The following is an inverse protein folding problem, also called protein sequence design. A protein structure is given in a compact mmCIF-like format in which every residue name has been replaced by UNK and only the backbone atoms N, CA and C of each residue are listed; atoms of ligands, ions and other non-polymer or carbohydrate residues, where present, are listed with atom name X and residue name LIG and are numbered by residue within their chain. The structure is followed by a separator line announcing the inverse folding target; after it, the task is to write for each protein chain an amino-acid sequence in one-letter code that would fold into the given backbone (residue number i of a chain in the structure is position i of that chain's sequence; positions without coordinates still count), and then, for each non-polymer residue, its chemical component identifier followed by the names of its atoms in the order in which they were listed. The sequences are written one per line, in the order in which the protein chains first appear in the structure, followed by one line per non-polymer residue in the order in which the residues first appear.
data_IF_116238201954
#
_entry.id   IF_116238201954
#
_cell.length_a   1.000
_cell.length_b   1.000
_cell.length_c   1.000
_cell.angle_alpha   90.00
_cell.angle_beta   90.00
_cell.angle_gamma   90.00
#
_symmetry.space_group_name_H-M   'P 1'
#
loop_
_entity.id
_entity.type
_entity.pdbx_description
1 polymer ?
#
# COMPACT_ATOMS: atom_id res chain seq x y z
N UNK A 1 6.89 -80.09 -101.31
CA UNK A 1 7.35 -79.69 -102.58
C UNK A 1 6.62 -78.14 -102.79
N UNK A 2 7.45 -77.10 -102.48
CA UNK A 2 7.79 -75.77 -102.90
C UNK A 2 6.01 -75.16 -103.02
N UNK A 3 6.64 -73.36 -102.57
CA UNK A 3 6.44 -72.38 -102.74
C UNK A 3 4.81 -71.75 -102.48
N UNK A 4 5.27 -70.89 -101.20
CA UNK A 4 5.23 -69.65 -102.01
C UNK A 4 4.17 -68.43 -101.87
N UNK A 5 3.60 -68.10 -100.91
CA UNK A 5 3.23 -66.34 -101.13
C UNK A 5 1.61 -66.16 -100.85
N UNK A 6 0.94 -64.87 -99.92
CA UNK A 6 1.05 -63.95 -99.52
C UNK A 6 0.35 -63.88 -98.89
N UNK A 7 1.41 -62.62 -97.81
CA UNK A 7 0.53 -61.81 -96.53
C UNK A 7 -0.29 -60.93 -97.14
N UNK A 8 -1.53 -60.73 -96.21
CA UNK A 8 -2.01 -59.51 -96.19
C UNK A 8 -2.73 -59.66 -94.63
N UNK A 9 -2.99 -58.38 -94.02
CA UNK A 9 -3.90 -57.53 -93.52
C UNK A 9 -3.99 -57.63 -91.95
N UNK A 10 -3.76 -56.68 -91.26
CA UNK A 10 -4.33 -55.72 -90.32
C UNK A 10 -3.81 -55.07 -89.53
N UNK A 11 -3.01 -53.37 -90.70
CA UNK A 11 -2.17 -52.50 -89.76
C UNK A 11 -3.16 -51.31 -90.03
N UNK A 12 -4.27 -51.13 -89.94
CA UNK A 12 -4.93 -49.54 -89.23
C UNK A 12 -5.57 -49.59 -87.80
N UNK A 13 -4.51 -48.68 -86.60
CA UNK A 13 -5.64 -47.97 -86.08
C UNK A 13 -4.75 -47.58 -84.94
N UNK A 14 -3.63 -46.63 -85.48
CA UNK A 14 -2.55 -45.89 -84.53
C UNK A 14 -2.31 -44.42 -86.12
N UNK A 15 -3.69 -44.16 -86.05
CA UNK A 15 -3.34 -42.73 -87.08
C UNK A 15 -4.22 -41.60 -86.22
N UNK A 16 -3.11 -41.36 -85.01
CA UNK A 16 -3.11 -39.59 -84.59
C UNK A 16 -2.04 -39.48 -83.95
N UNK A 17 -1.00 -39.77 -84.33
CA UNK A 17 0.45 -39.75 -84.18
C UNK A 17 1.20 -38.85 -85.25
N UNK A 18 0.44 -37.67 -85.78
CA UNK A 18 1.97 -36.64 -86.22
C UNK A 18 0.91 -35.69 -86.42
N UNK A 19 -0.19 -35.19 -86.06
CA UNK A 19 -1.32 -33.90 -85.35
C UNK A 19 -0.24 -33.04 -84.71
N UNK A 20 -0.29 -31.91 -84.46
CA UNK A 20 0.17 -30.93 -83.23
C UNK A 20 -1.14 -30.37 -82.79
N UNK A 21 -0.88 -31.32 -81.31
CA UNK A 21 -1.75 -30.93 -79.99
C UNK A 21 -2.22 -29.55 -79.93
N UNK A 22 -3.41 -29.19 -79.99
CA UNK A 22 -4.35 -27.88 -79.51
C UNK A 22 -4.47 -27.97 -78.19
N UNK A 23 -4.27 -26.57 -78.07
CA UNK A 23 -4.95 -26.06 -76.09
C UNK A 23 -5.84 -26.60 -75.89
N UNK A 24 -6.85 -27.51 -76.41
CA UNK A 24 -8.33 -27.87 -75.85
C UNK A 24 -7.83 -29.30 -75.54
N UNK A 25 -6.94 -30.33 -76.32
CA UNK A 25 -6.31 -31.28 -76.04
C UNK A 25 -5.67 -31.15 -74.86
N UNK A 26 -4.76 -29.96 -74.54
CA UNK A 26 -3.65 -30.02 -73.61
C UNK A 26 -4.62 -29.28 -71.90
N UNK A 27 -5.75 -29.05 -72.08
CA UNK A 27 -6.77 -28.47 -71.10
C UNK A 27 -7.31 -29.61 -70.86
N UNK A 28 -7.66 -30.82 -71.54
CA UNK A 28 -8.36 -31.76 -70.74
C UNK A 28 -7.37 -32.78 -70.29
N UNK A 29 -5.83 -32.78 -70.47
CA UNK A 29 -4.80 -33.71 -71.01
C UNK A 29 -4.02 -33.05 -69.96
N UNK A 30 -4.10 -32.33 -68.65
CA UNK A 30 -3.05 -31.74 -67.75
C UNK A 30 -1.71 -32.13 -67.64
N UNK A 31 -1.59 -33.51 -67.48
CA UNK A 31 -0.31 -34.22 -67.52
C UNK A 31 0.86 -33.81 -68.55
N UNK A 32 -0.14 -34.16 -69.61
CA UNK A 32 0.55 -34.05 -70.81
C UNK A 32 1.17 -32.64 -71.35
N UNK A 33 0.24 -31.81 -70.88
CA UNK A 33 0.67 -30.41 -70.78
C UNK A 33 1.68 -30.08 -70.21
N UNK A 34 2.16 -30.65 -68.92
CA UNK A 34 3.11 -30.62 -67.82
C UNK A 34 4.22 -31.05 -68.90
N UNK A 35 4.14 -32.50 -68.60
CA UNK A 35 5.52 -32.74 -69.72
C UNK A 35 5.92 -32.46 -70.69
N UNK A 36 4.78 -32.10 -71.74
CA UNK A 36 5.75 -31.22 -72.99
C UNK A 36 5.53 -29.28 -72.49
N UNK A 37 5.11 -28.66 -71.75
CA UNK A 37 5.97 -27.82 -71.22
C UNK A 37 7.10 -28.33 -70.82
N UNK A 38 7.63 -28.90 -69.84
CA UNK A 38 8.70 -29.20 -69.42
C UNK A 38 9.69 -29.73 -70.33
N UNK A 39 9.39 -30.50 -71.47
CA UNK A 39 9.99 -30.68 -72.85
C UNK A 39 10.42 -29.58 -73.35
N UNK A 40 9.75 -28.93 -73.64
CA UNK A 40 10.02 -27.51 -74.29
C UNK A 40 10.87 -26.90 -73.60
N UNK A 41 10.75 -26.67 -72.64
CA UNK A 41 11.78 -25.61 -71.67
C UNK A 41 13.10 -25.58 -71.77
N UNK A 42 13.21 -27.51 -71.98
CA UNK A 42 14.38 -28.02 -71.60
C UNK A 42 15.19 -28.40 -72.79
N UNK A 43 14.37 -28.20 -74.21
CA UNK A 43 15.42 -27.50 -75.07
C UNK A 43 15.33 -26.25 -75.54
N UNK A 44 14.63 -25.73 -75.06
CA UNK A 44 14.54 -23.84 -74.96
C UNK A 44 16.15 -24.03 -74.30
N UNK A 45 16.34 -24.13 -72.78
CA UNK A 45 16.99 -23.88 -71.69
C UNK A 45 18.68 -24.71 -73.02
N UNK A 46 18.99 -25.71 -73.43
CA UNK A 46 19.94 -26.66 -73.96
C UNK A 46 20.14 -25.81 -74.99
N UNK A 47 18.83 -25.15 -76.10
CA UNK A 47 19.45 -24.52 -77.60
C UNK A 47 19.98 -22.75 -76.85
N UNK A 48 19.55 -21.98 -75.64
CA UNK A 48 19.98 -20.95 -75.05
C UNK A 48 21.69 -21.03 -74.93
N UNK A 49 21.91 -22.39 -74.07
CA UNK A 49 23.34 -22.84 -73.62
C UNK A 49 24.18 -22.84 -74.36
N UNK A 50 23.60 -23.53 -75.56
CA UNK A 50 24.12 -23.69 -77.25
C UNK A 50 24.03 -22.57 -77.93
N UNK A 51 23.50 -21.06 -77.75
CA UNK A 51 23.92 -20.29 -78.39
C UNK A 51 22.81 -20.09 -79.38
N UNK A 52 22.20 -21.39 -79.48
CA UNK A 52 21.70 -21.65 -81.15
C UNK A 52 19.80 -20.74 -81.28
N UNK A 53 20.89 -19.80 -81.76
CA UNK A 53 19.19 -18.60 -82.24
C UNK A 53 18.32 -18.97 -82.70
N UNK A 54 18.10 -20.24 -83.87
CA UNK A 54 17.88 -21.01 -84.83
C UNK A 54 16.54 -22.11 -83.95
N UNK A 55 17.32 -22.58 -83.37
CA UNK A 55 16.50 -23.90 -82.63
C UNK A 55 15.81 -23.01 -81.51
N UNK A 56 15.89 -22.22 -80.89
CA UNK A 56 15.71 -21.08 -79.80
C UNK A 56 14.11 -21.22 -80.52
N UNK A 57 13.90 -19.79 -81.60
CA UNK A 57 12.82 -19.17 -82.49
C UNK A 57 11.72 -20.54 -82.58
N UNK A 58 12.89 -21.91 -82.90
CA UNK A 58 11.34 -22.55 -83.75
C UNK A 58 10.93 -23.13 -82.45
N UNK A 59 11.37 -23.56 -81.45
CA UNK A 59 10.57 -23.64 -80.05
C UNK A 59 10.10 -22.54 -79.30
N UNK A 60 10.38 -21.35 -79.46
CA UNK A 60 9.62 -20.42 -79.36
C UNK A 60 8.19 -20.42 -80.23
N UNK A 61 8.23 -20.33 -81.37
CA UNK A 61 6.81 -20.31 -82.93
C UNK A 61 6.22 -21.56 -82.32
N UNK A 62 6.82 -23.08 -81.60
CA UNK A 62 6.08 -24.06 -82.21
C UNK A 62 4.59 -23.85 -81.18
N UNK A 63 3.96 -24.28 -81.86
CA UNK A 63 2.22 -23.97 -80.85
C UNK A 63 2.33 -25.02 -80.34
N UNK A 64 2.36 -25.81 -80.22
CA UNK A 64 2.30 -27.03 -79.25
C UNK A 64 3.10 -26.65 -77.66
N UNK A 65 3.77 -26.51 -77.91
CA UNK A 65 4.81 -25.87 -76.97
C UNK A 65 4.12 -24.57 -76.29
N UNK A 66 4.10 -24.22 -77.07
CA UNK A 66 2.73 -22.41 -76.56
C UNK A 66 1.68 -23.30 -75.94
N UNK A 67 0.68 -23.92 -76.74
CA UNK A 67 -0.27 -24.19 -75.57
C UNK A 67 -0.27 -25.08 -74.35
N UNK A 68 0.80 -25.80 -74.47
CA UNK A 68 1.29 -26.51 -73.14
C UNK A 68 1.53 -26.24 -72.11
N UNK A 69 2.76 -25.38 -72.18
CA UNK A 69 3.13 -23.86 -71.89
C UNK A 69 1.88 -22.93 -70.61
N UNK A 70 1.01 -22.56 -71.68
CA UNK A 70 -0.06 -21.22 -71.43
C UNK A 70 -0.81 -22.42 -70.36
N UNK A 71 -1.34 -23.51 -70.41
CA UNK A 71 -2.23 -24.50 -69.89
C UNK A 71 -1.29 -25.11 -68.41
N UNK A 72 -0.25 -25.21 -68.50
CA UNK A 72 0.60 -25.91 -67.25
C UNK A 72 0.62 -24.39 -66.43
N UNK A 73 0.81 -23.29 -66.88
CA UNK A 73 1.00 -21.93 -66.24
C UNK A 73 -0.19 -21.61 -65.53
N UNK A 74 -1.58 -22.04 -66.46
CA UNK A 74 -2.60 -21.46 -66.05
C UNK A 74 -3.38 -22.04 -64.39
N UNK A 75 -2.70 -23.68 -64.88
CA UNK A 75 -2.71 -24.62 -63.55
C UNK A 75 -1.79 -24.55 -62.10
N UNK A 76 -0.57 -24.47 -62.63
CA UNK A 76 0.19 -23.89 -61.32
C UNK A 76 -0.38 -22.45 -60.82
N UNK A 77 -0.80 -21.56 -61.40
CA UNK A 77 -1.70 -20.38 -60.89
C UNK A 77 -2.51 -20.36 -60.07
N UNK A 78 -3.34 -21.74 -60.40
CA UNK A 78 -4.55 -21.96 -59.72
C UNK A 78 -4.62 -22.58 -58.57
N UNK A 79 -3.13 -23.87 -58.46
CA UNK A 79 -2.37 -24.44 -57.60
C UNK A 79 -2.06 -23.49 -56.56
N UNK A 80 -1.50 -22.69 -56.37
CA UNK A 80 -1.11 -21.77 -56.16
C UNK A 80 -1.82 -20.40 -55.32
N UNK A 81 -2.89 -20.27 -55.79
CA UNK A 81 -4.19 -19.78 -55.34
C UNK A 81 -4.78 -20.42 -54.23
N UNK A 82 -5.09 -21.61 -55.01
CA UNK A 82 -5.93 -22.80 -53.39
C UNK A 82 -4.86 -22.97 -52.12
N UNK A 83 -3.56 -23.27 -52.24
CA UNK A 83 -2.46 -23.19 -51.58
C UNK A 83 -2.52 -21.65 -50.49
N UNK A 84 -2.39 -20.77 -51.16
CA UNK A 84 -2.56 -19.50 -50.14
C UNK A 84 -3.56 -19.56 -49.61
N UNK A 85 -5.21 -19.74 -50.06
CA UNK A 85 -6.18 -19.77 -49.16
C UNK A 85 -6.38 -20.88 -48.73
N UNK A 86 -5.87 -21.71 -48.50
CA UNK A 86 -5.68 -22.99 -47.37
C UNK A 86 -4.97 -22.03 -46.43
N UNK A 87 -4.14 -21.65 -46.45
CA UNK A 87 -2.67 -21.22 -45.81
C UNK A 87 -3.40 -19.74 -44.91
N UNK A 88 -3.82 -18.98 -45.82
CA UNK A 88 -4.73 -18.07 -44.85
C UNK A 88 -6.05 -18.23 -44.22
N UNK A 89 -6.43 -19.40 -44.63
CA UNK A 89 -7.66 -20.17 -43.62
C UNK A 89 -6.82 -20.27 -41.97
N UNK A 90 -6.04 -21.22 -42.41
CA UNK A 90 -5.20 -21.62 -40.88
C UNK A 90 -4.82 -20.83 -40.11
N UNK A 91 -4.03 -19.87 -40.89
CA UNK A 91 -3.61 -18.74 -40.21
C UNK A 91 -4.50 -17.91 -39.38
N UNK A 92 -5.71 -17.87 -39.89
CA UNK A 92 -7.26 -16.89 -39.09
C UNK A 92 -7.63 -18.05 -37.98
N UNK A 93 -7.54 -19.03 -38.45
CA UNK A 93 -8.53 -20.26 -36.97
C UNK A 93 -6.77 -20.27 -36.09
N UNK A 94 -5.70 -20.28 -36.70
CA UNK A 94 -4.68 -20.54 -35.80
C UNK A 94 -4.79 -19.18 -34.18
N UNK A 95 -4.91 -17.85 -35.46
CA UNK A 95 -4.87 -16.46 -34.38
C UNK A 95 -6.39 -16.80 -33.72
N UNK A 96 -7.33 -17.04 -34.09
CA UNK A 96 -8.45 -17.48 -33.16
C UNK A 96 -8.46 -17.75 -32.47
N UNK A 97 -7.59 -19.45 -32.25
CA UNK A 97 -7.38 -19.81 -31.34
C UNK A 97 -6.72 -19.18 -30.00
N UNK A 98 -5.70 -18.37 -30.60
CA UNK A 98 -4.67 -17.64 -30.27
C UNK A 98 -4.93 -16.71 -29.33
N UNK A 99 -6.37 -15.78 -29.68
CA UNK A 99 -7.04 -15.08 -28.99
C UNK A 99 -7.66 -15.47 -27.85
N UNK A 100 -8.47 -16.76 -28.17
CA UNK A 100 -9.21 -17.38 -27.03
C UNK A 100 -8.43 -17.79 -25.61
N UNK A 101 -7.40 -18.47 -25.89
CA UNK A 101 -6.64 -18.90 -25.40
C UNK A 101 -5.89 -17.96 -24.13
N UNK A 102 -5.42 -16.54 -25.10
CA UNK A 102 -5.16 -15.39 -24.17
C UNK A 102 -6.17 -14.62 -23.42
N UNK A 103 -7.20 -14.79 -24.03
CA UNK A 103 -8.86 -14.43 -22.96
C UNK A 103 -8.85 -15.16 -21.93
N UNK A 104 -8.99 -16.85 -21.54
CA UNK A 104 -9.11 -17.09 -21.12
C UNK A 104 -7.86 -17.06 -20.08
N UNK A 105 -6.92 -16.92 -20.49
CA UNK A 105 -5.57 -16.76 -19.43
C UNK A 105 -5.78 -15.06 -18.72
N UNK A 106 -6.73 -14.26 -19.63
CA UNK A 106 -6.72 -12.91 -18.65
C UNK A 106 -7.44 -12.99 -17.72
N UNK A 107 -9.15 -13.80 -18.25
CA UNK A 107 -10.08 -13.96 -17.25
C UNK A 107 -9.54 -14.84 -16.08
N UNK A 108 -8.41 -15.74 -16.32
CA UNK A 108 -8.00 -16.57 -14.92
C UNK A 108 -7.05 -15.57 -14.04
N UNK A 109 -6.50 -14.95 -14.69
CA UNK A 109 -6.01 -13.98 -13.42
C UNK A 109 -6.52 -12.56 -13.02
N UNK A 110 -7.29 -12.49 -13.76
CA UNK A 110 -8.48 -11.39 -13.11
C UNK A 110 -9.03 -12.16 -11.96
N UNK A 111 -9.72 -13.02 -12.06
CA UNK A 111 -9.87 -13.79 -10.62
C UNK A 111 -9.31 -13.99 -9.79
N UNK A 112 -7.48 -14.62 -10.29
CA UNK A 112 -6.76 -14.51 -8.81
C UNK A 112 -6.65 -13.32 -8.45
N UNK A 113 -6.73 -12.00 -8.89
CA UNK A 113 -6.48 -10.79 -8.33
C UNK A 113 -7.64 -10.32 -7.95
N UNK A 114 -8.66 -10.87 -7.74
CA UNK A 114 -10.10 -10.27 -7.46
C UNK A 114 -9.91 -11.28 -6.00
N UNK A 115 -9.37 -12.08 -5.99
CA UNK A 115 -9.17 -13.76 -4.82
C UNK A 115 -7.93 -12.78 -3.88
N UNK A 116 -7.33 -12.38 -4.28
CA UNK A 116 -5.88 -11.79 -3.55
C UNK A 116 -6.29 -10.52 -2.92
N UNK A 117 -7.19 -9.67 -3.52
CA UNK A 117 -7.43 -8.45 -3.18
C UNK A 117 -8.69 -8.85 -2.15
N UNK A 118 -9.60 -9.62 -2.17
CA UNK A 118 -10.91 -9.91 -1.19
C UNK A 118 -9.39 -10.27 0.17
N UNK A 119 -8.58 -11.72 -0.03
CA UNK A 119 -8.12 -11.57 0.87
C UNK A 119 -7.19 -11.00 1.76
N UNK A 120 -6.75 -9.77 1.24
CA UNK A 120 -5.97 -8.82 1.64
C UNK A 120 -7.07 -8.04 2.46
N UNK A 121 -8.16 -7.71 2.33
CA UNK A 121 -8.95 -7.05 2.67
C UNK A 121 -9.76 -7.60 3.78
N UNK A 122 -9.88 -8.47 4.09
CA UNK A 122 -10.17 -9.21 5.23
C UNK A 122 -9.30 -9.50 5.95
N UNK A 123 -7.76 -9.80 5.65
CA UNK A 123 -6.99 -9.84 6.86
C UNK A 123 -6.35 -8.50 7.17
N UNK A 124 -6.53 -7.24 6.66
CA UNK A 124 -6.52 -5.98 7.06
C UNK A 124 -7.47 -5.56 7.99
N UNK A 125 -8.86 -6.04 7.54
CA UNK A 125 -10.07 -5.85 8.46
C UNK A 125 -10.11 -6.46 9.75
N UNK A 126 -9.38 -7.57 9.94
CA UNK A 126 -9.19 -8.45 11.35
C UNK A 126 -7.67 -7.77 11.97
N UNK A 127 -7.13 -7.37 11.45
CA UNK A 127 -5.64 -6.76 12.05
C UNK A 127 -6.44 -5.28 12.57
N UNK A 128 -7.46 -4.50 11.86
CA UNK A 128 -8.07 -3.78 12.40
C UNK A 128 -8.99 -3.79 13.83
N UNK A 129 -9.12 -4.89 13.45
CA UNK A 129 -10.34 -5.52 14.62
C UNK A 129 -9.16 -5.56 15.66
N UNK A 130 -8.36 -6.57 15.30
CA UNK A 130 -7.75 -7.38 16.47
C UNK A 130 -7.01 -5.89 17.32
N UNK A 131 -6.76 -5.22 17.07
CA UNK A 131 -5.51 -3.59 17.22
C UNK A 131 -6.67 -3.12 18.34
N UNK A 132 -8.26 -2.82 17.49
CA UNK A 132 -8.88 -2.03 18.11
C UNK A 132 -9.67 -2.93 19.45
N UNK A 133 -9.70 -3.98 19.44
CA UNK A 133 -9.75 -5.10 20.16
C UNK A 133 -9.27 -4.46 21.57
N UNK A 134 -7.59 -5.16 21.73
CA UNK A 134 -6.10 -4.88 22.03
C UNK A 134 -6.71 -3.68 23.19
N UNK A 135 -6.47 -2.29 22.07
CA UNK A 135 -6.91 -1.10 22.48
C UNK A 135 -7.70 -0.79 23.49
N UNK A 136 -8.90 -1.35 23.26
CA UNK A 136 -9.89 -1.40 24.19
C UNK A 136 -9.78 -1.85 25.85
N UNK A 137 -9.37 -3.20 25.71
CA UNK A 137 -8.80 -3.75 26.47
C UNK A 137 -7.27 -2.60 27.57
N UNK A 138 -6.93 -2.52 26.74
CA UNK A 138 -5.42 -1.22 27.32
C UNK A 138 -6.30 -0.35 28.37
N UNK A 139 -7.43 0.51 27.81
CA UNK A 139 -7.73 1.72 28.04
C UNK A 139 -8.45 0.94 29.32
N UNK A 140 -8.87 -0.02 29.76
CA UNK A 140 -9.42 -0.53 30.35
C UNK A 140 -8.99 -0.68 31.84
N UNK A 141 -7.65 -1.36 30.96
CA UNK A 141 -6.46 -1.95 31.97
C UNK A 141 -6.22 -0.96 32.80
N UNK A 142 -5.93 0.11 31.76
CA UNK A 142 -4.75 0.90 32.47
C UNK A 142 -5.38 2.03 33.13
N UNK A 143 -6.83 2.10 32.82
CA UNK A 143 -7.53 3.42 33.42
C UNK A 143 -7.75 2.32 34.83
N UNK A 144 -8.16 1.13 35.52
CA UNK A 144 -8.41 0.96 36.04
C UNK A 144 -7.15 0.94 37.32
N UNK A 145 -6.07 0.80 36.57
CA UNK A 145 -4.51 0.58 37.45
C UNK A 145 -4.43 1.36 37.78
N UNK A 146 -3.61 1.66 39.06
CA UNK A 146 -2.89 2.45 40.18
C UNK A 146 -1.88 3.69 39.15
N UNK A 147 -1.51 4.64 39.73
CA UNK A 147 -0.54 5.79 38.96
C UNK A 147 0.95 5.63 39.00
N UNK A 148 1.09 4.71 40.19
CA UNK A 148 2.46 4.12 40.03
C UNK A 148 2.78 2.86 39.22
N UNK A 149 2.14 2.08 38.62
CA UNK A 149 2.08 1.31 37.63
C UNK A 149 1.84 1.62 36.04
N UNK A 150 0.93 2.71 35.98
CA UNK A 150 0.73 3.31 35.26
C UNK A 150 1.81 4.38 34.44
N UNK A 151 2.57 4.55 35.27
CA UNK A 151 3.98 5.31 35.38
C UNK A 151 4.89 4.80 34.78
N UNK A 152 4.74 3.30 35.06
CA UNK A 152 6.24 2.04 34.44
C UNK A 152 5.44 2.06 33.08
N UNK A 153 4.27 1.93 33.03
CA UNK A 153 3.67 1.33 30.97
C UNK A 153 4.04 3.19 30.44
N UNK A 154 4.17 4.29 31.07
CA UNK A 154 4.09 5.32 29.92
C UNK A 154 5.94 5.55 29.94
N UNK A 155 6.90 4.66 30.95
CA UNK A 155 8.11 4.91 30.48
C UNK A 155 8.28 3.73 29.53
N UNK A 156 7.54 2.74 29.54
CA UNK A 156 7.87 1.45 28.46
C UNK A 156 7.43 1.95 27.16
N UNK A 157 6.59 2.58 26.88
CA UNK A 157 5.84 3.36 25.63
C UNK A 157 6.51 4.08 24.73
N UNK A 158 7.92 4.62 25.73
CA UNK A 158 8.87 5.53 25.14
C UNK A 158 8.42 6.41 23.27
N UNK A 159 9.10 5.86 22.85
CA UNK A 159 9.07 6.14 21.25
C UNK A 159 8.57 4.81 20.27
N UNK A 160 7.87 4.20 21.03
CA UNK A 160 6.88 3.11 20.39
C UNK A 160 5.65 3.08 20.18
N UNK A 161 5.00 4.25 19.22
CA UNK A 161 3.66 4.48 18.96
C UNK A 161 2.88 3.59 18.70
N UNK A 162 3.12 2.59 17.65
CA UNK A 162 2.54 1.75 16.85
C UNK A 162 1.56 0.80 17.54
N UNK A 163 1.73 0.57 19.06
CA UNK A 163 0.81 -0.46 19.44
C UNK A 163 -0.21 -0.06 20.00
N UNK A 164 -1.53 -0.76 20.27
CA UNK A 164 -2.38 -0.55 20.69
C UNK A 164 -2.39 0.26 22.27
N UNK A 165 -1.43 -0.50 23.19
CA UNK A 165 -1.26 -0.31 24.71
C UNK A 165 -0.93 0.97 24.40
N UNK A 166 0.42 1.45 23.93
CA UNK A 166 1.14 3.00 23.35
C UNK A 166 0.18 3.66 23.07
N UNK A 167 -0.68 3.28 22.42
CA UNK A 167 -2.02 4.18 21.83
C UNK A 167 -2.51 4.78 22.83
N UNK A 168 -3.08 3.85 24.26
CA UNK A 168 -4.18 3.85 24.96
C UNK A 168 -3.31 4.83 26.20
N UNK A 169 -2.30 4.43 26.46
CA UNK A 169 -1.57 5.14 27.46
C UNK A 169 -1.34 6.47 27.07
N UNK A 170 -1.07 7.03 25.85
CA UNK A 170 -0.57 8.41 25.28
C UNK A 170 -2.12 9.46 25.67
N UNK A 171 -3.35 8.69 24.97
CA UNK A 171 -4.32 9.17 25.25
C UNK A 171 -5.34 9.49 26.41
N UNK A 172 -5.25 8.50 27.36
CA UNK A 172 -4.99 8.73 28.80
C UNK A 172 -4.69 9.10 30.16
N UNK A 173 -3.44 9.88 29.48
CA UNK A 173 -2.22 10.00 30.02
C UNK A 173 -2.20 10.88 30.98
N UNK A 174 -3.15 12.58 30.61
CA UNK A 174 -3.40 13.50 30.83
C UNK A 174 -4.61 13.75 32.07
N UNK A 175 -5.80 12.43 31.61
CA UNK A 175 -6.10 12.39 32.39
C UNK A 175 -6.23 11.68 33.80
N UNK A 176 -4.94 10.44 33.52
CA UNK A 176 -4.10 10.11 34.70
C UNK A 176 -3.84 10.44 35.66
N UNK A 177 -2.44 11.67 34.99
CA UNK A 177 -2.15 12.88 35.83
C UNK A 177 -2.91 13.70 36.62
N UNK A 178 -4.32 14.16 35.83
CA UNK A 178 -5.23 14.89 36.64
C UNK A 178 -5.69 13.91 38.16
N UNK A 179 -5.92 13.02 38.03
CA UNK A 179 -6.74 12.19 38.64
C UNK A 179 -5.83 12.20 40.03
N UNK A 180 -4.85 11.65 39.94
CA UNK A 180 -3.31 11.72 40.47
C UNK A 180 -2.92 13.01 41.29
N UNK A 181 -3.07 14.05 40.56
CA UNK A 181 -2.96 15.36 41.20
C UNK A 181 -4.47 15.40 42.55
N UNK A 182 -5.65 15.01 42.54
CA UNK A 182 -6.64 15.51 43.31
C UNK A 182 -6.22 14.28 44.12
N UNK A 183 -5.88 13.03 43.39
CA UNK A 183 -5.21 12.27 44.94
C UNK A 183 -4.65 12.61 45.66
N UNK A 184 -3.28 13.23 45.30
CA UNK A 184 -2.53 13.61 46.23
C UNK A 184 -2.70 15.31 47.09
N UNK A 185 -3.15 15.67 46.68
CA UNK A 185 -3.60 16.86 47.46
C UNK A 185 -4.51 16.02 48.58
N UNK A 186 -5.38 15.17 48.52
CA UNK A 186 -6.58 14.78 49.30
C UNK A 186 -5.95 13.94 50.40
N UNK A 187 -4.72 13.30 50.13
CA UNK A 187 -3.74 12.34 50.90
C UNK A 187 -3.01 12.75 51.84
N UNK A 188 -2.45 13.85 51.25
CA UNK A 188 -1.35 15.09 51.74
C UNK A 188 -1.99 16.49 50.91
N UNK A 189 -2.99 17.03 52.30
CA UNK A 189 -3.53 18.52 52.18
C UNK A 189 -2.53 19.23 53.16
N UNK A 190 -2.36 20.17 52.96
CA UNK A 190 -2.00 21.34 53.43
C UNK A 190 -0.10 21.31 52.88
N UNK A 191 0.85 21.30 53.68
CA UNK A 191 1.86 21.23 54.80
C UNK A 191 2.53 20.07 54.00
N UNK A 192 1.72 19.33 54.70
CA UNK A 192 1.88 17.51 53.93
C UNK A 192 2.54 17.47 52.66
N UNK A 193 1.84 18.24 51.41
CA UNK A 193 1.94 18.09 50.79
C UNK A 193 3.61 18.68 49.85
N UNK A 194 3.87 19.49 50.88
CA UNK A 194 5.47 19.94 50.19
C UNK A 194 6.42 18.85 51.08
N UNK A 195 6.13 18.13 52.43
CA UNK A 195 6.74 16.87 52.81
C UNK A 195 7.05 16.10 52.15
N UNK A 196 5.75 15.55 51.30
CA UNK A 196 5.68 14.43 50.48
C UNK A 196 6.53 14.85 49.16
N UNK A 197 6.48 16.12 48.39
CA UNK A 197 7.29 16.94 47.10
C UNK A 197 8.69 16.68 47.57
N UNK A 198 9.42 16.97 48.97
CA UNK A 198 10.69 17.26 49.28
C UNK A 198 11.27 15.45 49.24
N UNK A 199 9.94 14.81 49.65
CA UNK A 199 10.80 13.32 49.84
C UNK A 199 10.75 12.45 48.09
N UNK A 200 9.96 12.94 47.48
CA UNK A 200 9.97 12.49 45.84
C UNK A 200 10.96 13.41 45.06
N UNK A 201 11.33 14.26 45.66
CA UNK A 201 12.34 15.41 44.17
C UNK A 201 13.78 15.34 44.66
N UNK A 202 13.97 14.69 46.19
CA UNK A 202 15.47 14.84 46.34
C UNK A 202 15.98 13.69 46.58
N UNK A 203 17.34 13.60 46.97
CA UNK A 203 18.20 12.22 47.39
C UNK A 203 18.56 11.28 45.86
N UNK A 204 19.14 10.17 46.23
CA UNK A 204 19.36 9.20 44.86
C UNK A 204 18.61 9.14 44.45
N UNK A 205 17.24 8.35 44.84
CA UNK A 205 15.54 7.87 44.37
C UNK A 205 14.89 8.53 43.34
N UNK A 206 15.38 9.97 43.00
CA UNK A 206 14.38 10.97 42.54
C UNK A 206 13.35 10.38 41.52
N UNK A 207 12.09 10.71 41.87
CA UNK A 207 11.00 9.99 41.19
C UNK A 207 9.98 11.49 40.67
N UNK A 208 11.04 11.75 39.17
CA UNK A 208 10.75 12.92 38.45
C UNK A 208 9.00 13.39 38.39
N UNK A 209 8.94 12.05 38.01
CA UNK A 209 7.56 12.08 37.93
C UNK A 209 6.24 12.42 38.99
N UNK A 210 6.91 11.74 40.51
CA UNK A 210 5.77 12.32 41.26
C UNK A 210 6.14 13.50 42.01
N UNK A 211 7.46 13.88 41.31
CA UNK A 211 7.84 15.43 41.57
C UNK A 211 7.29 16.45 41.00
N UNK A 212 6.95 16.07 39.55
CA UNK A 212 6.08 17.17 38.92
C UNK A 212 5.05 16.78 39.25
N UNK A 213 4.20 15.62 39.71
CA UNK A 213 3.08 15.58 40.05
C UNK A 213 2.64 16.58 40.99
N UNK A 214 3.78 16.34 42.16
CA UNK A 214 3.77 17.03 43.44
C UNK A 214 3.60 18.75 43.69
N UNK A 215 4.60 18.71 42.26
CA UNK A 215 4.58 20.54 42.27
C UNK A 215 3.31 20.97 41.84
N UNK A 216 2.76 20.39 40.68
CA UNK A 216 1.12 20.80 40.61
C UNK A 216 0.27 20.60 41.33
N UNK A 217 0.46 19.34 42.32
CA UNK A 217 -0.91 19.33 43.18
C UNK A 217 -0.59 20.55 44.45
N UNK A 218 0.64 21.37 44.51
CA UNK A 218 0.86 22.54 45.59
C UNK A 218 0.33 23.21 44.92
N UNK A 219 0.26 23.72 43.44
CA UNK A 219 0.04 24.91 42.73
C UNK A 219 -1.82 25.09 42.80
N UNK A 220 -2.26 23.48 42.80
CA UNK A 220 -3.34 23.80 42.50
C UNK A 220 -4.27 23.93 43.93
N UNK A 221 -3.88 23.47 44.85
CA UNK A 221 -4.34 23.09 46.22
C UNK A 221 -4.08 25.10 46.76
N UNK A 222 -3.00 25.07 46.39
CA UNK A 222 -2.91 26.59 47.15
C UNK A 222 -3.50 28.04 46.02
N UNK A 223 -4.04 27.39 44.44
CA UNK A 223 -5.13 28.56 43.78
C UNK A 223 -6.09 28.16 44.18
N UNK A 224 -6.68 26.65 44.51
CA UNK A 224 -8.28 26.45 44.68
C UNK A 224 -8.57 27.46 46.11
N UNK A 225 -7.60 27.42 47.07
CA UNK A 225 -7.49 27.97 48.26
C UNK A 225 -7.57 29.67 48.36
N UNK A 226 -6.73 29.96 47.42
CA UNK A 226 -7.25 31.41 47.22
C UNK A 226 -8.14 32.17 46.35
N UNK A 227 -8.64 31.30 45.63
CA UNK A 227 -10.26 30.95 44.60
C UNK A 227 -11.24 31.03 46.22
N UNK A 228 -10.78 29.92 47.07
CA UNK A 228 -11.73 30.12 48.20
C UNK A 228 -11.77 31.76 48.99
N UNK A 229 -10.99 31.96 49.49
CA UNK A 229 -10.88 33.08 49.88
C UNK A 229 -11.24 34.64 49.40
N UNK A 230 -10.99 34.32 47.99
CA UNK A 230 -11.80 35.54 47.00
C UNK A 230 -13.55 35.50 47.36
N UNK A 231 -13.84 34.38 47.30
CA UNK A 231 -15.25 33.97 47.40
C UNK A 231 -15.70 34.59 48.64
N UNK A 232 -14.68 34.01 49.66
CA UNK A 232 -15.16 33.85 50.94
C UNK A 232 -14.88 35.16 51.70
N UNK A 233 -15.42 36.24 51.72
CA UNK A 233 -14.55 37.40 52.50
C UNK A 233 -14.31 37.19 54.00
N UNK A 234 -15.24 36.37 54.89
CA UNK A 234 -15.53 36.48 55.88
C UNK A 234 -14.46 35.15 56.49
N UNK A 235 -14.16 34.37 55.66
CA UNK A 235 -13.08 33.11 56.15
C UNK A 235 -11.54 33.65 55.79
N UNK A 236 -11.78 34.62 54.68
CA UNK A 236 -10.37 35.42 54.36
C UNK A 236 -9.95 36.72 55.82
N UNK A 237 -10.71 37.23 55.70
CA UNK A 237 -10.64 37.86 57.32
C UNK A 237 -10.29 37.47 58.71
N UNK A 238 -10.81 36.68 58.69
CA UNK A 238 -10.44 35.75 59.94
C UNK A 238 -9.43 35.44 59.90
N UNK A 239 -8.79 34.14 58.63
CA UNK A 239 -7.21 33.83 58.96
C UNK A 239 -5.89 34.91 58.39
N UNK A 240 -6.47 36.03 57.74
CA UNK A 240 -6.25 37.00 57.79
C UNK A 240 -5.15 37.76 59.05
N UNK A 241 -6.64 37.93 59.62
CA UNK A 241 -6.45 38.56 61.22
C UNK A 241 -5.54 37.70 62.37
N UNK A 242 -5.64 36.26 61.72
CA UNK A 242 -5.00 35.40 62.52
C UNK A 242 -3.39 35.53 62.36
N UNK A 243 -3.04 35.47 60.94
CA UNK A 243 -1.95 35.74 60.30
C UNK A 243 -1.23 36.94 60.67
N UNK A 244 -1.60 38.35 60.81
CA UNK A 244 -1.30 39.16 61.37
C UNK A 244 -1.15 39.44 62.98
N UNK A 245 -1.44 38.71 63.29
CA UNK A 245 -1.63 38.32 65.03
C UNK A 245 0.31 37.80 64.85
N UNK A 246 0.26 36.89 64.57
CA UNK A 246 1.47 35.70 63.89
C UNK A 246 2.32 37.01 63.96
N UNK A 247 2.40 37.74 62.94
CA UNK A 247 3.01 38.73 62.44
C UNK A 247 3.41 39.69 63.27
N UNK A 248 2.57 40.45 63.97
CA UNK A 248 3.15 41.51 65.02
C UNK A 248 3.67 40.46 66.32
N UNK A 249 3.38 39.63 66.55
CA UNK A 249 4.31 38.80 67.58
C UNK A 249 5.26 38.80 67.43
N UNK A 250 5.68 38.43 66.50
CA UNK A 250 7.24 38.57 66.03
C UNK A 250 8.11 39.48 65.95
N UNK A 251 7.14 40.64 65.04
CA UNK A 251 8.30 42.21 65.23
C UNK A 251 8.34 42.70 66.49
N UNK A 252 7.29 42.13 67.51
CA UNK A 252 7.46 42.73 68.94
C UNK A 252 8.81 42.03 69.82
N UNK A 253 9.07 40.45 69.16
CA UNK A 253 10.08 40.21 70.37
C UNK A 253 11.65 40.33 69.07
N UNK A 254 12.22 41.23 70.21
CA UNK A 254 13.14 41.41 69.06
C UNK A 254 14.28 41.07 68.61
N UNK A 255 15.08 41.15 67.32
CA UNK A 255 15.49 40.61 66.80
C UNK A 255 16.65 39.72 67.11
N UNK A 256 16.73 38.26 66.78
CA UNK A 256 17.41 37.58 67.05
C UNK A 256 18.04 35.91 66.45
N UNK A 257 16.86 35.53 65.39
CA UNK A 257 16.30 34.22 64.66
C UNK A 257 15.55 34.87 62.99
N UNK A 258 16.35 35.61 62.43
CA UNK A 258 15.28 35.41 61.15
C UNK A 258 14.67 34.15 60.45
N UNK A 259 15.11 32.58 61.15
CA UNK A 259 14.95 31.67 60.50
C UNK A 259 13.30 31.33 61.17
N UNK A 260 12.92 31.15 62.04
CA UNK A 260 11.85 31.32 62.95
C UNK A 260 10.97 32.10 62.42
N UNK A 261 11.67 33.36 62.30
CA UNK A 261 10.57 34.73 61.26
C UNK A 261 9.81 33.99 60.42
N UNK A 262 10.39 33.58 59.18
CA UNK A 262 10.20 33.10 58.40
C UNK A 262 9.71 31.97 57.89
N UNK A 263 9.52 31.11 58.78
CA UNK A 263 8.76 29.32 58.84
C UNK A 263 7.65 29.22 59.51
N UNK A 264 7.53 30.36 60.44
CA UNK A 264 6.30 30.85 61.07
C UNK A 264 5.28 31.34 60.13
N UNK A 265 5.67 32.22 59.30
CA UNK A 265 4.79 32.62 58.22
C UNK A 265 4.61 32.01 56.95
N UNK A 266 5.65 30.83 56.89
CA UNK A 266 5.48 30.31 56.04
C UNK A 266 4.86 29.10 55.91
N UNK A 267 3.63 28.81 56.83
CA UNK A 267 2.41 27.91 57.00
C UNK A 267 1.92 28.06 55.53
N UNK A 268 1.02 26.96 55.17
CA UNK A 268 0.08 26.65 53.86
C UNK A 268 -0.75 28.31 53.98
N UNK A 269 -1.61 28.34 55.51
CA UNK A 269 -2.39 29.29 55.90
C UNK A 269 -2.32 30.27 55.60
N UNK A 270 -0.59 31.05 56.06
CA UNK A 270 -0.84 32.05 56.06
C UNK A 270 0.00 32.36 54.51
N UNK A 271 0.46 31.89 53.54
CA UNK A 271 0.78 31.79 52.48
C UNK A 271 0.11 31.87 51.80
N UNK A 272 -1.31 31.41 51.55
CA UNK A 272 -2.30 31.59 50.59
C UNK A 272 -3.27 32.48 51.15
N UNK A 273 -3.30 32.76 52.24
CA UNK A 273 -3.89 34.17 52.70
C UNK A 273 -3.40 35.35 52.02
N UNK A 274 -2.38 35.46 52.51
CA UNK A 274 -1.35 36.27 51.51
C UNK A 274 -1.46 36.57 50.34
N UNK A 275 -1.47 35.44 49.74
CA UNK A 275 -1.83 35.27 48.02
C UNK A 275 -3.16 35.76 47.61
N UNK A 276 -4.12 35.50 48.19
CA UNK A 276 -5.44 36.42 48.57
C UNK A 276 -5.56 37.86 49.10
N UNK A 277 -4.83 37.78 49.99
CA UNK A 277 -4.97 39.21 49.94
C UNK A 277 -4.14 40.51 48.59
N UNK A 278 -3.07 39.84 48.27
CA UNK A 278 -3.11 40.99 46.81
C UNK A 278 -3.58 40.78 45.93
N UNK A 279 -4.92 40.05 45.74
CA UNK A 279 -6.28 40.46 45.19
C UNK A 279 -7.12 41.38 45.93
N UNK A 280 -6.94 42.04 46.86
CA UNK A 280 -7.64 43.29 47.64
C UNK A 280 -6.30 44.00 47.68
N UNK A 281 -5.62 43.91 47.28
CA UNK A 281 -4.67 45.19 46.74
C UNK A 281 -3.71 45.12 48.62
N UNK A 282 -3.74 44.21 49.55
CA UNK A 282 -3.18 43.74 50.55
C UNK A 282 -1.90 43.09 50.41
N UNK A 283 -0.73 43.95 50.56
CA UNK A 283 0.53 43.60 50.20
C UNK A 283 1.35 42.79 51.36
N UNK A 284 1.37 42.84 52.97
CA UNK A 284 1.70 42.25 53.90
C UNK A 284 0.59 42.60 55.08
N UNK A 285 0.91 41.37 56.04
CA UNK A 285 0.54 41.50 57.58
C UNK A 285 0.46 42.88 58.20
N UNK A 286 0.79 43.98 58.18
CA UNK A 286 1.24 44.86 58.93
C UNK A 286 -0.25 45.80 59.79
N UNK A 287 -1.20 45.30 58.53
CA UNK A 287 -2.45 45.76 59.32
C UNK A 287 -3.59 44.80 59.18
N UNK A 288 -4.36 44.96 60.30
CA UNK A 288 -5.70 43.83 60.42
C UNK A 288 -6.71 44.11 58.74
N UNK A 289 -7.16 43.28 58.56
CA UNK A 289 -8.80 43.59 57.98
C UNK A 289 -9.79 43.69 58.87
N UNK A 290 -10.11 44.69 57.92
CA UNK A 290 -11.73 44.84 58.52
C UNK A 290 -13.17 44.46 58.05
#
# INVERSE_FOLDING_TARGET
MNSKILTLSCLVLLITACGQKDRAYYEANLDDAREKAQECNKEMVAALKAEDQSKLQKISDDSECKFAAEVHAIQERKIADIKREIERKKRKEEHENQIKEMAAQLEKQKKEREAEQARRQKEEAERKRAFEAEYQRSVNSLTAMKFSDFSKQMKDCGYKRSSAQCKAVHEIKDSKRKAEIVNLIKLYPEDKLKDFKSTKCKGLDINREYCSLATKAIRKQDRDKVEFYVSNKDSFKKDFNECHKVYIGLTKAKYGQEKPFRDRLQTFQCRVVRDAAMKYNIWNFKKPVA
#
